data_IF_114479950845
#
_entry.id   IF_114479950845
#
_cell.length_a   1.000
_cell.length_b   1.000
_cell.length_c   1.000
_cell.angle_alpha   90.00
_cell.angle_beta   90.00
_cell.angle_gamma   90.00
#
_symmetry.space_group_name_H-M   'P 1'
#
loop_
_entity.id
_entity.type
_entity.pdbx_description
1 polymer ?
#
# COMPACT_ATOMS: atom_id res chain seq x y z
N UNK A 1 24.21 58.55 -30.80
CA UNK A 1 23.32 57.97 -31.65
C UNK A 1 22.34 57.51 -30.79
N UNK A 2 21.44 58.36 -30.74
CA UNK A 2 19.92 57.95 -29.84
C UNK A 2 19.73 56.91 -29.70
N UNK A 3 19.11 56.23 -28.24
CA UNK A 3 18.45 57.00 -27.38
C UNK A 3 18.41 56.24 -25.92
N UNK A 4 18.11 56.41 -24.77
CA UNK A 4 17.40 56.10 -23.34
C UNK A 4 16.26 55.21 -23.29
N UNK A 5 15.93 54.71 -22.50
CA UNK A 5 14.32 53.63 -22.02
C UNK A 5 13.95 55.02 -21.50
N UNK A 6 12.19 54.54 -21.31
CA UNK A 6 11.81 53.73 -19.68
C UNK A 6 10.39 53.56 -19.48
N UNK A 7 10.35 52.22 -18.57
CA UNK A 7 9.13 52.01 -17.75
C UNK A 7 7.66 51.93 -18.08
N UNK A 8 7.29 51.32 -17.26
CA UNK A 8 5.73 50.70 -16.96
C UNK A 8 4.68 49.58 -17.94
N UNK A 9 4.33 48.54 -17.80
CA UNK A 9 3.57 48.11 -16.12
C UNK A 9 2.18 48.00 -16.08
N UNK A 10 2.20 46.42 -16.36
CA UNK A 10 0.23 46.30 -15.59
C UNK A 10 0.24 44.78 -15.53
N UNK A 11 -0.18 44.32 -14.76
CA UNK A 11 -1.16 42.84 -14.23
C UNK A 11 -2.01 43.05 -15.05
N UNK A 12 -2.33 41.52 -15.88
CA UNK A 12 -3.73 40.50 -15.98
C UNK A 12 -3.65 39.65 -15.41
N UNK A 13 -4.41 39.14 -14.31
CA UNK A 13 -4.88 37.91 -13.90
C UNK A 13 -6.28 37.56 -15.19
N UNK A 14 -6.57 36.42 -15.34
CA UNK A 14 -8.01 35.47 -14.90
C UNK A 14 -7.66 34.19 -16.21
N UNK A 15 -7.99 32.90 -15.57
CA UNK A 15 -9.33 31.99 -15.58
C UNK A 15 -8.84 31.57 -16.82
N UNK A 16 -8.81 30.34 -16.90
CA UNK A 16 -9.56 29.06 -17.67
C UNK A 16 -10.51 28.74 -18.92
N UNK A 17 -10.07 27.79 -19.22
CA UNK A 17 -11.01 26.83 -20.27
C UNK A 17 -11.27 25.35 -20.10
N UNK A 18 -11.87 25.05 -20.08
CA UNK A 18 -12.02 23.33 -19.70
C UNK A 18 -12.83 23.32 -21.51
N UNK A 19 -12.39 22.37 -22.31
CA UNK A 19 -13.04 22.11 -23.43
C UNK A 19 -13.42 20.53 -23.29
N UNK A 20 -14.54 20.48 -22.98
CA UNK A 20 -15.50 19.11 -23.43
C UNK A 20 -15.72 19.26 -24.88
N UNK A 21 -15.74 18.42 -25.68
CA UNK A 21 -16.53 18.07 -27.06
C UNK A 21 -17.02 16.63 -27.41
N UNK A 22 -18.06 17.25 -27.24
CA UNK A 22 -19.05 15.88 -27.59
C UNK A 22 -19.16 15.73 -29.33
N UNK A 23 -19.38 14.74 -29.95
CA UNK A 23 -20.89 13.82 -30.89
C UNK A 23 -20.16 14.31 -32.12
N UNK A 24 -19.61 13.58 -33.28
CA UNK A 24 -20.43 13.21 -34.57
C UNK A 24 -20.93 11.60 -34.35
N UNK A 25 -21.79 11.29 -34.52
CA UNK A 25 -22.35 9.74 -34.79
C UNK A 25 -22.86 9.87 -36.35
N UNK A 26 -22.55 9.12 -37.42
CA UNK A 26 -23.39 8.87 -38.27
C UNK A 26 -23.71 7.61 -38.99
N UNK A 27 -24.61 6.61 -38.91
CA UNK A 27 -25.03 5.22 -39.40
C UNK A 27 -25.31 5.01 -40.80
N UNK A 28 -26.12 3.51 -40.84
CA UNK A 28 -26.37 3.14 -41.96
C UNK A 28 -25.64 2.26 -42.96
N UNK A 29 -25.73 0.92 -43.22
CA UNK A 29 -26.03 0.11 -43.54
C UNK A 29 -26.96 -1.50 -42.90
N UNK A 30 -27.41 -2.36 -42.39
CA UNK A 30 -27.97 -3.82 -42.69
C UNK A 30 -27.66 -4.46 -43.90
N UNK A 31 -27.87 -6.02 -43.99
CA UNK A 31 -28.67 -6.82 -43.56
C UNK A 31 -27.84 -8.26 -43.79
N UNK A 32 -28.27 -9.23 -42.91
CA UNK A 32 -27.96 -10.44 -43.27
C UNK A 32 -27.75 -11.86 -42.67
N UNK A 33 -28.88 -13.08 -42.55
CA UNK A 33 -28.93 -13.82 -41.88
C UNK A 33 -27.73 -15.40 -42.18
N UNK A 34 -27.81 -16.40 -41.28
CA UNK A 34 -27.78 -17.87 -41.80
C UNK A 34 -27.63 -18.53 -40.49
N UNK A 35 -28.63 -19.71 -39.68
CA UNK A 35 -28.10 -20.28 -38.45
C UNK A 35 -27.25 -21.46 -39.21
N UNK A 36 -27.38 -22.44 -38.15
CA UNK A 36 -26.67 -23.47 -38.34
C UNK A 36 -27.25 -25.04 -38.61
N UNK A 37 -26.19 -26.01 -38.89
CA UNK A 37 -26.46 -27.14 -37.70
C UNK A 37 -24.78 -27.83 -37.74
N UNK A 38 -24.35 -28.69 -36.66
CA UNK A 38 -25.03 -29.85 -35.98
C UNK A 38 -24.01 -30.60 -35.35
N UNK A 39 -24.08 -31.23 -34.28
CA UNK A 39 -23.79 -32.93 -33.91
C UNK A 39 -22.97 -33.12 -34.44
N UNK A 40 -21.79 -33.82 -33.09
CA UNK A 40 -21.27 -35.13 -33.17
C UNK A 40 -20.87 -35.43 -31.63
N UNK A 41 -21.37 -36.58 -31.14
CA UNK A 41 -21.27 -37.26 -30.00
C UNK A 41 -20.58 -38.73 -30.14
N UNK A 42 -20.11 -39.39 -28.90
CA UNK A 42 -20.01 -39.93 -28.17
C UNK A 42 -18.49 -40.16 -27.87
N UNK A 43 -18.26 -41.11 -26.61
CA UNK A 43 -18.96 -41.74 -25.95
C UNK A 43 -17.61 -42.51 -24.76
N UNK A 44 -18.14 -43.19 -23.21
CA UNK A 44 -17.86 -43.96 -22.70
C UNK A 44 -17.98 -44.29 -21.21
N UNK A 45 -18.89 -44.57 -20.72
CA UNK A 45 -18.95 -45.21 -19.15
C UNK A 45 -19.12 -46.71 -19.27
N UNK A 46 -19.34 -47.83 -18.38
CA UNK A 46 -18.89 -47.81 -17.61
C UNK A 46 -18.41 -49.38 -17.12
N UNK A 47 -17.51 -50.22 -15.65
CA UNK A 47 -17.79 -51.10 -15.56
C UNK A 47 -16.60 -51.35 -13.94
N UNK A 48 -16.46 -51.79 -13.56
CA UNK A 48 -17.38 -52.16 -12.41
C UNK A 48 -16.54 -53.05 -11.09
N UNK A 49 -17.64 -53.46 -9.91
CA UNK A 49 -17.43 -54.09 -8.82
C UNK A 49 -16.03 -53.71 -7.32
N UNK A 50 -16.43 -54.03 -6.50
CA UNK A 50 -17.51 -54.99 -5.54
C UNK A 50 -16.89 -55.10 -4.00
N UNK A 51 -17.69 -55.19 -3.44
CA UNK A 51 -17.92 -56.04 -1.67
C UNK A 51 -17.62 -55.53 -0.92
N UNK A 52 -17.69 -55.05 0.20
CA UNK A 52 -18.36 -55.84 1.06
C UNK A 52 -17.70 -56.93 2.04
N UNK A 53 -17.79 -56.18 3.53
CA UNK A 53 -17.37 -57.57 4.68
C UNK A 53 -17.51 -56.73 5.84
N UNK A 54 -18.38 -57.02 6.45
CA UNK A 54 -18.93 -57.46 7.65
C UNK A 54 -19.13 -57.52 9.20
N UNK A 55 -19.73 -56.51 9.90
CA UNK A 55 -19.74 -57.15 11.51
C UNK A 55 -19.32 -58.48 12.43
N UNK A 56 -19.50 -58.30 13.53
CA UNK A 56 -18.93 -59.16 14.70
C UNK A 56 -18.97 -58.24 16.20
N UNK A 57 -20.14 -57.55 17.09
CA UNK A 57 -20.87 -58.63 17.56
C UNK A 57 -20.41 -59.74 19.00
N UNK A 58 -20.90 -58.67 20.25
CA UNK A 58 -20.91 -58.65 21.58
C UNK A 58 -20.83 -59.39 22.86
N UNK A 59 -20.29 -59.27 23.90
CA UNK A 59 -20.48 -60.25 24.79
C UNK A 59 -20.23 -60.40 26.18
N UNK A 60 -20.48 -60.03 27.16
CA UNK A 60 -20.56 -59.79 28.23
C UNK A 60 -21.18 -61.27 29.40
N UNK A 61 -21.18 -61.55 30.40
CA UNK A 61 -21.15 -61.22 31.89
C UNK A 61 -19.98 -61.77 32.72
N UNK A 62 -20.20 -61.47 33.92
CA UNK A 62 -19.36 -61.35 35.16
C UNK A 62 -19.94 -63.00 35.93
N UNK A 63 -19.74 -63.36 37.31
CA UNK A 63 -19.51 -62.25 38.24
C UNK A 63 -18.78 -62.39 39.65
N UNK A 64 -18.76 -61.67 40.92
CA UNK A 64 -18.87 -62.12 42.12
C UNK A 64 -17.18 -61.25 43.09
N UNK A 65 -17.82 -60.66 44.15
CA UNK A 65 -18.89 -60.67 45.44
C UNK A 65 -18.22 -61.36 46.71
N UNK A 66 -18.01 -60.26 47.27
CA UNK A 66 -18.51 -60.40 49.07
C UNK A 66 -17.52 -59.45 49.89
N UNK A 67 -18.49 -58.17 50.46
CA UNK A 67 -18.88 -58.21 51.76
C UNK A 67 -17.39 -57.55 52.97
N UNK A 68 -17.21 -57.21 53.87
CA UNK A 68 -17.73 -55.77 54.46
C UNK A 68 -16.86 -56.14 55.74
N UNK A 69 -17.13 -55.11 56.89
CA UNK A 69 -17.75 -53.67 57.61
C UNK A 69 -16.60 -53.13 57.63
N UNK A 70 -16.98 -51.43 58.37
CA UNK A 70 -16.29 -51.00 59.67
C UNK A 70 -15.23 -50.00 59.44
N UNK A 71 -15.93 -48.52 60.15
CA UNK A 71 -15.54 -47.35 59.85
C UNK A 71 -14.87 -46.84 60.82
N UNK A 72 -13.68 -45.61 60.50
CA UNK A 72 -13.68 -44.73 61.13
C UNK A 72 -12.69 -43.98 60.96
N UNK A 73 -13.55 -42.37 61.16
CA UNK A 73 -12.84 -41.31 59.92
C UNK A 73 -11.75 -40.73 61.53
N UNK A 74 -10.51 -40.27 61.09
CA UNK A 74 -9.74 -39.20 61.68
C UNK A 74 -8.71 -39.47 60.84
N UNK A 75 -8.45 -38.48 60.35
CA UNK A 75 -7.15 -37.32 60.25
C UNK A 75 -5.76 -37.34 59.84
N UNK A 76 -5.08 -37.79 58.44
CA UNK A 76 -4.04 -36.97 58.03
C UNK A 76 -2.41 -36.51 58.21
N UNK A 77 -1.79 -37.65 57.70
CA UNK A 77 -0.70 -36.76 57.10
C UNK A 77 -0.76 -36.04 56.11
N UNK A 78 0.04 -35.24 55.24
CA UNK A 78 0.03 -34.73 54.15
C UNK A 78 0.94 -35.63 53.54
N UNK A 79 0.59 -36.15 52.58
CA UNK A 79 1.59 -36.85 51.17
C UNK A 79 1.73 -35.73 49.86
N UNK A 80 2.98 -35.25 49.75
CA UNK A 80 2.77 -34.52 48.44
C UNK A 80 2.31 -35.34 46.86
N UNK A 81 0.82 -34.48 46.77
CA UNK A 81 0.37 -35.02 45.28
C UNK A 81 1.29 -35.20 44.50
N UNK A 82 1.46 -36.12 43.72
CA UNK A 82 2.18 -36.26 42.81
C UNK A 82 1.59 -34.85 41.92
N UNK A 83 2.08 -33.94 41.46
CA UNK A 83 1.56 -32.71 40.70
C UNK A 83 1.55 -33.37 39.01
N UNK A 84 0.50 -34.67 38.57
CA UNK A 84 0.83 -34.95 37.19
C UNK A 84 0.86 -33.90 36.62
N UNK A 85 2.10 -33.71 35.64
CA UNK A 85 2.59 -32.57 34.95
C UNK A 85 1.35 -32.82 33.57
N UNK A 86 0.22 -32.09 33.79
CA UNK A 86 -0.45 -31.82 32.82
C UNK A 86 -0.41 -30.93 32.29
N UNK A 87 0.69 -31.29 30.81
CA UNK A 87 1.05 -30.22 30.02
C UNK A 87 -0.50 -29.19 29.53
N UNK A 88 -0.40 -28.50 29.71
CA UNK A 88 -1.13 -27.30 29.20
C UNK A 88 -0.82 -27.07 28.25
N UNK A 89 -1.32 -26.93 26.89
CA UNK A 89 -0.95 -26.63 25.45
C UNK A 89 -0.52 -25.04 25.78
N UNK A 90 0.94 -24.65 25.02
CA UNK A 90 1.13 -23.54 25.22
C UNK A 90 0.73 -22.66 24.49
N UNK A 91 -0.62 -23.67 23.68
CA UNK A 91 -1.18 -21.88 22.82
C UNK A 91 -2.27 -21.49 24.06
N UNK A 92 -1.43 -20.73 24.81
CA UNK A 92 -2.28 -19.36 25.13
C UNK A 92 -2.55 -18.43 24.18
N UNK A 93 -3.84 -17.93 24.31
CA UNK A 93 -5.02 -17.12 23.49
C UNK A 93 -4.08 -16.21 23.30
N UNK A 94 -3.39 -16.03 22.25
CA UNK A 94 -2.65 -14.56 21.67
C UNK A 94 -4.13 -13.94 21.52
N UNK A 95 -3.90 -12.77 22.16
CA UNK A 95 -5.26 -11.52 22.35
C UNK A 95 -5.50 -11.95 20.91
N UNK A 96 -6.37 -12.19 20.06
CA UNK A 96 -7.39 -11.63 19.14
C UNK A 96 -7.27 -10.10 18.85
N UNK A 97 -6.10 -9.49 18.33
CA UNK A 97 -5.95 -8.32 18.30
C UNK A 97 -7.51 -7.87 17.44
N UNK A 98 -8.41 -7.18 17.44
CA UNK A 98 -9.55 -6.25 17.29
C UNK A 98 -8.61 -5.86 15.72
N UNK A 99 -9.38 -6.28 14.64
CA UNK A 99 -8.72 -5.61 13.32
C UNK A 99 -8.89 -3.92 13.57
N UNK A 100 -7.87 -3.70 12.88
CA UNK A 100 -7.68 -2.40 13.66
C UNK A 100 -9.01 -1.77 12.17
N UNK A 101 -9.89 -0.37 12.75
CA UNK A 101 -10.91 -0.30 12.00
C UNK A 101 -10.48 0.58 11.05
N UNK A 102 -11.31 0.35 9.72
CA UNK A 102 -10.88 0.45 8.58
C UNK A 102 -11.35 2.19 8.25
N UNK A 103 -10.27 3.00 7.44
CA UNK A 103 -10.62 4.66 7.07
C UNK A 103 -11.85 4.55 6.49
N UNK A 104 -12.92 5.27 6.89
CA UNK A 104 -14.04 5.63 5.77
C UNK A 104 -13.52 5.71 4.27
N UNK A 105 -14.84 5.20 3.26
CA UNK A 105 -14.40 5.88 2.20
C UNK A 105 -14.22 7.19 1.73
N UNK A 106 -12.94 7.94 1.15
CA UNK A 106 -13.03 9.41 0.49
C UNK A 106 -13.59 9.02 -0.89
N UNK A 107 -14.03 10.92 -1.21
CA UNK A 107 -14.18 11.03 -2.74
C UNK A 107 -12.83 11.86 -2.81
N UNK A 108 -12.21 12.19 -2.69
CA UNK A 108 -10.60 12.88 -2.94
C UNK A 108 -9.51 12.11 -2.28
N UNK A 109 -8.08 12.85 -2.44
CA UNK A 109 -6.86 12.47 -1.94
C UNK A 109 -6.80 13.43 -1.16
N UNK A 110 -6.16 13.06 -0.09
CA UNK A 110 -5.74 13.72 1.12
C UNK A 110 -4.62 14.82 0.23
N UNK A 111 -4.32 16.05 0.16
CA UNK A 111 -3.25 16.64 -0.36
C UNK A 111 -2.60 17.83 0.54
N UNK A 112 -2.62 17.67 1.89
CA UNK A 112 -1.96 18.68 2.65
C UNK A 112 -1.67 17.73 3.92
N UNK A 113 -0.56 18.10 5.11
CA UNK A 113 -1.06 17.61 6.01
C UNK A 113 -1.83 18.65 7.05
N UNK A 114 -1.75 17.45 8.56
CA UNK A 114 -2.26 18.18 9.41
C UNK A 114 -2.16 19.45 9.70
N UNK A 115 -2.84 20.28 10.06
CA UNK A 115 -2.49 21.93 9.88
C UNK A 115 -1.63 22.53 11.36
N UNK A 116 -1.51 21.65 12.42
CA UNK A 116 -0.33 21.38 13.34
C UNK A 116 0.96 21.05 13.03
N UNK A 117 0.97 20.39 11.88
CA UNK A 117 2.26 19.91 11.09
C UNK A 117 2.68 21.20 10.66
N UNK A 118 2.11 21.67 9.20
CA UNK A 118 2.08 22.81 9.03
C UNK A 118 2.14 24.14 9.92
N UNK A 119 1.60 24.39 10.98
CA UNK A 119 2.22 25.47 12.10
C UNK A 119 3.29 25.28 12.42
N UNK A 120 4.29 24.13 12.11
CA UNK A 120 5.41 23.76 12.21
C UNK A 120 6.54 23.93 11.60
N UNK A 121 5.95 24.30 9.91
CA UNK A 121 6.66 24.33 8.83
C UNK A 121 7.15 23.05 8.73
N UNK A 122 6.64 22.25 8.76
CA UNK A 122 6.68 20.67 8.31
C UNK A 122 6.00 20.70 6.55
N UNK A 123 6.69 19.67 5.91
CA UNK A 123 6.70 19.22 4.94
C UNK A 123 7.13 17.71 4.76
N UNK A 124 6.42 17.25 3.83
CA UNK A 124 6.61 15.93 3.85
C UNK A 124 7.37 15.65 1.95
N UNK A 125 8.57 14.72 2.09
CA UNK A 125 9.01 14.18 0.96
C UNK A 125 8.36 13.05 0.47
N UNK A 126 7.77 12.92 -0.64
CA UNK A 126 7.56 11.73 -1.13
C UNK A 126 8.67 11.05 -2.62
N UNK A 127 8.74 9.83 -2.43
CA UNK A 127 9.26 8.83 -3.81
C UNK A 127 8.30 7.93 -3.94
N UNK A 128 8.24 8.43 -5.85
CA UNK A 128 7.35 7.12 -6.22
C UNK A 128 7.96 6.49 -7.30
N UNK A 129 7.39 4.97 -7.42
CA UNK A 129 7.66 3.89 -8.67
C UNK A 129 8.67 2.96 -8.36
N UNK A 130 9.95 3.38 -7.10
CA UNK A 130 10.63 2.32 -6.73
C UNK A 130 10.13 0.84 -6.27
N UNK A 131 11.21 0.45 -5.04
CA UNK A 131 12.34 0.93 -5.35
C UNK A 131 13.66 0.09 -6.83
N UNK A 132 14.51 1.32 -6.86
CA UNK A 132 15.26 0.87 -7.57
C UNK A 132 16.94 1.08 -7.23
N UNK A 133 17.26 -0.31 -7.26
CA UNK A 133 18.79 -0.29 -6.75
C UNK A 133 19.72 0.70 -7.52
N UNK A 134 19.37 1.30 -8.18
CA UNK A 134 20.77 2.35 -9.02
C UNK A 134 20.82 3.33 -8.52
N UNK A 135 19.09 3.67 -7.90
CA UNK A 135 19.19 5.59 -7.30
C UNK A 135 18.15 5.88 -5.95
N UNK A 136 17.52 4.65 -5.50
CA UNK A 136 17.16 4.51 -4.41
C UNK A 136 18.05 4.67 -3.17
N UNK A 137 18.92 3.90 -3.30
CA UNK A 137 19.87 3.86 -2.65
C UNK A 137 20.77 5.02 -1.94
N UNK A 138 20.98 5.81 -3.63
CA UNK A 138 21.61 7.43 -3.14
C UNK A 138 20.40 8.34 -2.56
N UNK A 139 18.99 8.16 -2.78
CA UNK A 139 18.00 8.86 -1.79
C UNK A 139 18.26 8.48 -0.69
N UNK A 140 18.41 7.19 0.04
CA UNK A 140 18.30 6.92 1.08
C UNK A 140 19.58 7.34 2.00
N UNK A 141 20.82 7.09 1.17
CA UNK A 141 21.78 7.90 2.28
C UNK A 141 21.56 9.01 2.04
N UNK A 142 21.47 10.01 0.96
CA UNK A 142 21.06 11.73 1.23
C UNK A 142 19.61 11.81 2.58
N UNK A 143 18.97 11.02 2.88
CA UNK A 143 17.76 11.42 4.19
C UNK A 143 18.63 11.05 5.60
N UNK A 144 19.44 9.79 4.85
CA UNK A 144 20.44 9.35 6.60
C UNK A 144 21.26 10.58 7.11
N UNK A 145 21.80 11.21 5.73
CA UNK A 145 22.83 12.31 6.14
C UNK A 145 22.06 13.67 6.77
N UNK A 146 21.04 13.63 6.53
CA UNK A 146 20.33 14.73 6.77
C UNK A 146 19.05 14.23 7.94
N UNK A 147 19.72 13.41 8.72
CA UNK A 147 18.27 12.83 9.72
C UNK A 147 16.98 12.75 9.39
N UNK A 148 16.84 12.95 8.41
CA UNK A 148 15.34 13.05 7.57
C UNK A 148 14.71 11.76 7.11
N UNK A 149 13.28 11.43 7.69
CA UNK A 149 11.97 10.69 6.97
C UNK A 149 11.65 10.89 6.19
N UNK A 150 10.95 10.16 5.05
CA UNK A 150 10.31 10.28 3.74
C UNK A 150 9.30 9.58 3.78
N UNK A 151 8.61 9.55 2.92
CA UNK A 151 7.43 8.46 2.53
C UNK A 151 8.12 7.78 0.97
N UNK A 152 8.00 6.50 0.64
CA UNK A 152 8.00 5.83 -0.76
C UNK A 152 7.13 4.87 -1.01
N UNK A 153 6.40 5.46 -2.20
CA UNK A 153 5.02 4.69 -2.60
C UNK A 153 5.71 4.01 -3.52
N UNK A 154 5.66 2.19 -3.18
CA UNK A 154 6.30 1.21 -3.86
C UNK A 154 5.40 0.39 -5.06
N UNK A 155 6.01 0.04 -6.10
CA UNK A 155 5.71 -0.70 -6.96
C UNK A 155 5.75 -1.91 -7.10
N UNK A 156 4.88 -2.45 -6.53
CA UNK A 156 5.27 -4.22 -6.13
C UNK A 156 5.60 -5.01 -7.02
N UNK A 157 6.11 -4.73 -7.78
CA UNK A 157 7.23 -5.49 -9.34
C UNK A 157 8.57 -4.96 -8.17
N UNK A 158 9.02 -3.84 -8.45
CA UNK A 158 9.59 -2.97 -7.88
C UNK A 158 10.34 -3.45 -6.23
N UNK A 159 9.36 -3.69 -5.43
CA UNK A 159 9.05 -4.35 -4.55
C UNK A 159 9.75 -5.61 -3.92
N UNK A 160 9.12 -6.69 -5.01
CA UNK A 160 9.06 -8.16 -4.49
C UNK A 160 10.69 -8.14 -5.44
N UNK A 161 11.32 -7.84 -6.58
CA UNK A 161 12.62 -7.89 -6.64
C UNK A 161 13.86 -7.19 -5.48
N UNK A 162 13.35 -6.12 -5.20
CA UNK A 162 14.01 -5.40 -4.25
C UNK A 162 14.10 -5.35 -2.95
N UNK A 163 13.26 -6.26 -2.41
CA UNK A 163 13.00 -6.51 -1.07
C UNK A 163 14.12 -5.93 0.25
N UNK A 164 15.13 -5.83 0.01
CA UNK A 164 16.32 -5.52 0.55
C UNK A 164 16.59 -3.62 1.07
N UNK A 165 16.23 -3.19 -0.49
CA UNK A 165 15.80 -2.05 -0.16
C UNK A 165 14.54 -0.96 0.36
N UNK A 166 13.46 -2.40 0.36
CA UNK A 166 12.17 -2.33 1.04
C UNK A 166 12.42 -2.25 2.61
N UNK A 167 13.33 -3.58 2.40
CA UNK A 167 13.67 -3.12 4.69
C UNK A 167 14.59 -2.56 4.82
N UNK A 168 15.40 -1.90 4.37
CA UNK A 168 16.82 -1.05 4.46
C UNK A 168 15.17 0.33 4.48
N UNK A 169 14.53 1.13 3.51
CA UNK A 169 13.39 2.23 4.10
C UNK A 169 12.75 1.88 5.61
N UNK A 170 11.96 0.37 5.72
CA UNK A 170 11.52 0.27 7.11
C UNK A 170 12.90 0.50 8.63
N UNK A 171 13.74 0.52 8.27
CA UNK A 171 15.03 0.16 9.12
C UNK A 171 15.10 1.22 9.15
N UNK A 172 15.29 2.55 8.60
CA UNK A 172 15.45 3.88 8.56
C UNK A 172 14.41 4.70 8.79
N UNK A 173 12.99 3.94 9.21
CA UNK A 173 12.21 4.87 9.40
C UNK A 173 11.62 5.24 8.54
N UNK A 174 11.37 5.62 7.35
CA UNK A 174 10.85 5.89 6.65
C UNK A 174 9.11 4.98 6.12
N UNK A 175 8.31 6.01 5.72
CA UNK A 175 6.70 5.01 5.18
C UNK A 175 7.18 4.42 4.08
N UNK A 176 6.37 2.73 4.15
CA UNK A 176 6.08 2.93 2.67
C UNK A 176 4.68 2.98 2.52
N UNK A 177 4.29 3.25 1.42
CA UNK A 177 3.08 3.16 0.84
C UNK A 177 3.14 2.40 -0.54
N UNK A 178 1.63 2.10 -1.14
CA UNK A 178 1.25 1.52 -2.12
C UNK A 178 1.17 1.98 -3.09
N UNK A 179 1.92 2.09 -4.32
CA UNK A 179 1.62 2.34 -5.59
C UNK A 179 1.07 1.47 -6.89
N UNK A 180 0.32 0.44 -6.56
CA UNK A 180 -0.37 -0.34 -7.33
C UNK A 180 0.75 -1.50 -7.76
N UNK A 181 0.76 -2.14 -8.86
CA UNK A 181 1.81 -3.45 -8.46
C UNK A 181 2.45 -3.08 -9.89
N UNK A 182 2.03 -2.91 -10.96
CA UNK A 182 2.45 -2.45 -12.36
C UNK A 182 2.15 -1.36 -12.85
N UNK A 183 2.38 -0.15 -12.17
CA UNK A 183 1.88 1.13 -12.12
C UNK A 183 0.75 1.21 -13.77
N UNK A 184 -0.32 0.77 -13.99
CA UNK A 184 -1.38 0.63 -14.73
C UNK A 184 -1.52 2.03 -14.41
N UNK A 185 -2.40 3.03 -15.43
CA UNK A 185 -3.59 3.56 -15.19
C UNK A 185 -4.99 2.81 -14.99
N UNK A 186 -4.95 3.46 -14.10
CA UNK A 186 -6.17 3.14 -12.77
C UNK A 186 -7.83 2.86 -13.42
N UNK A 187 -8.29 4.20 -14.04
CA UNK A 187 -9.52 4.44 -14.83
C UNK A 187 -9.32 3.08 -16.12
N UNK A 188 -8.14 2.97 -16.79
CA UNK A 188 -8.83 1.59 -17.36
C UNK A 188 -9.19 0.25 -16.98
N UNK A 189 -8.91 0.29 -15.53
CA UNK A 189 -9.13 -1.32 -15.12
C UNK A 189 -10.24 -1.49 -14.76
N UNK A 190 -10.48 -2.95 -14.97
CA UNK A 190 -11.70 -3.65 -13.60
C UNK A 190 -11.43 -3.48 -12.70
N UNK A 191 -12.44 -3.49 -11.86
CA UNK A 191 -12.56 -3.36 -10.08
C UNK A 191 -11.60 -4.50 -10.12
N UNK A 192 -12.11 -5.48 -10.36
CA UNK A 192 -10.78 -6.51 -9.99
C UNK A 192 -9.37 -6.77 -10.41
N UNK A 193 -10.06 -6.19 -11.20
CA UNK A 193 -7.48 -5.85 -11.73
C UNK A 193 -6.74 -4.82 -11.10
N UNK A 194 -8.09 -4.00 -10.63
CA UNK A 194 -7.70 -2.71 -9.80
C UNK A 194 -7.39 -3.60 -8.34
N UNK A 195 -8.18 -4.23 -7.51
CA UNK A 195 -7.67 -4.62 -6.41
C UNK A 195 -6.89 -6.17 -6.29
N UNK A 196 -6.42 -6.88 -7.72
CA UNK A 196 -5.42 -7.62 -7.73
C UNK A 196 -3.94 -6.46 -7.44
N UNK A 197 -4.23 -5.45 -8.24
CA UNK A 197 -2.94 -4.55 -8.27
C UNK A 197 -2.37 -3.90 -6.76
N UNK A 198 -3.15 -3.53 -6.13
CA UNK A 198 -3.28 -2.82 -4.99
C UNK A 198 -2.78 -4.03 -3.94
N UNK A 199 -3.37 -5.26 -4.19
CA UNK A 199 -3.47 -5.97 -2.92
C UNK A 199 -2.26 -7.11 -3.05
N UNK A 200 -2.08 -7.05 -4.61
CA UNK A 200 -0.54 -7.91 -4.57
C UNK A 200 0.51 -7.19 -3.66
N UNK A 201 0.87 -6.19 -4.26
CA UNK A 201 1.89 -4.78 -3.46
C UNK A 201 1.67 -5.00 -2.03
N UNK A 202 0.29 -4.46 -1.35
CA UNK A 202 0.28 -4.87 0.22
C UNK A 202 0.54 -5.97 0.59
N UNK A 203 0.96 -7.54 0.16
CA UNK A 203 1.02 -8.35 0.16
C UNK A 203 2.66 -8.57 0.11
N UNK A 204 3.48 -8.10 -0.19
CA UNK A 204 4.88 -8.12 -0.92
C UNK A 204 4.89 -7.26 0.38
N UNK A 205 4.84 -6.02 0.75
CA UNK A 205 5.00 -5.32 1.41
C UNK A 205 5.05 -5.42 2.98
N UNK A 206 3.86 -6.26 3.21
CA UNK A 206 3.41 -7.13 4.56
C UNK A 206 4.51 -8.03 4.69
N UNK A 207 5.06 -8.75 3.65
CA UNK A 207 5.71 -9.89 4.08
C UNK A 207 6.76 -9.89 4.05
N UNK A 208 7.55 -8.39 3.48
CA UNK A 208 8.64 -7.96 3.62
C UNK A 208 9.39 -7.36 4.67
N UNK A 209 8.07 -6.40 5.81
CA UNK A 209 8.45 -5.69 6.70
C UNK A 209 7.32 -6.01 7.80
N UNK A 210 6.67 -6.95 7.67
CA UNK A 210 6.11 -7.46 8.77
C UNK A 210 4.25 -6.65 9.26
N UNK A 211 4.13 -5.77 8.38
CA UNK A 211 2.76 -4.95 8.30
C UNK A 211 3.00 -4.11 6.92
N UNK A 212 1.41 -4.49 6.77
CA UNK A 212 0.63 -4.18 5.18
C UNK A 212 1.06 -2.04 5.20
N UNK A 213 0.78 -1.87 4.05
CA UNK A 213 0.84 -0.32 3.91
C UNK A 213 -0.63 0.02 4.11
N UNK A 214 -0.23 1.19 4.94
CA UNK A 214 -1.29 2.38 5.49
C UNK A 214 -1.68 3.45 4.30
N UNK A 215 -1.19 3.56 3.70
CA UNK A 215 -1.13 4.86 2.75
C UNK A 215 -1.06 3.86 1.46
N UNK A 216 -1.92 4.72 0.32
CA UNK A 216 -1.97 4.43 -1.33
C UNK A 216 -2.07 5.64 -1.80
N UNK A 217 -1.35 5.37 -3.23
CA UNK A 217 -0.80 6.88 -4.12
C UNK A 217 -1.36 6.02 -5.96
N UNK A 218 -2.25 6.68 -6.16
CA UNK A 218 -2.50 6.50 -7.86
C UNK A 218 -1.43 6.70 -8.46
N UNK A 219 -1.01 5.58 -9.25
CA UNK A 219 -0.68 6.08 -10.55
C UNK A 219 -1.14 7.51 -11.40
N UNK A 220 0.09 8.32 -11.65
CA UNK A 220 -0.34 9.29 -12.38
C UNK A 220 -1.13 10.29 -11.93
N UNK A 221 -1.75 10.42 -10.89
CA UNK A 221 -2.34 10.95 -9.58
C UNK A 221 -3.82 10.71 -10.19
N UNK A 222 -4.11 9.51 -11.27
CA UNK A 222 -5.44 9.34 -11.45
C UNK A 222 -6.18 8.18 -10.92
N UNK A 223 -7.37 9.18 -10.17
CA UNK A 223 -8.17 8.25 -9.19
C UNK A 223 -9.53 8.04 -10.09
N UNK A 224 -10.39 7.21 -9.92
CA UNK A 224 -11.61 6.54 -9.61
C UNK A 224 -11.94 6.12 -8.23
N UNK A 225 -13.54 6.64 -8.56
CA UNK A 225 -14.36 5.72 -7.01
C UNK A 225 -14.04 4.01 -6.83
N UNK A 226 -13.69 3.24 -7.74
CA UNK A 226 -13.13 1.79 -6.95
C UNK A 226 -11.73 1.66 -6.31
N UNK A 227 -10.62 2.80 -6.84
CA UNK A 227 -9.56 3.25 -6.08
C UNK A 227 -10.02 4.05 -4.72
N UNK A 228 -10.93 4.51 -4.54
CA UNK A 228 -10.91 4.97 -3.07
C UNK A 228 -11.71 4.16 -2.08
N UNK A 229 -12.52 2.86 -2.54
CA UNK A 229 -13.45 1.84 -1.70
C UNK A 229 -12.34 1.05 -1.83
N UNK A 230 -11.60 0.24 -2.25
CA UNK A 230 -10.37 -0.76 -2.38
C UNK A 230 -9.22 -0.62 -1.21
N UNK A 231 -9.32 1.07 -1.69
CA UNK A 231 -7.73 1.63 -0.70
C UNK A 231 -8.16 1.25 1.06
N UNK A 232 -9.97 1.98 1.06
CA UNK A 232 -10.48 2.02 2.62
C UNK A 232 -10.27 0.73 2.95
N UNK A 233 -10.87 -0.32 2.07
CA UNK A 233 -11.21 -2.02 2.49
C UNK A 233 -10.00 -2.31 2.71
N UNK A 234 -8.91 -2.32 2.29
CA UNK A 234 -7.62 -2.52 2.51
C UNK A 234 -7.12 -1.75 4.11
N UNK A 235 -7.89 -0.81 4.49
CA UNK A 235 -7.02 -0.25 5.41
C UNK A 235 -6.62 1.08 5.30
N UNK A 236 -6.20 1.72 4.01
CA UNK A 236 -5.04 2.78 3.55
C UNK A 236 -6.01 3.97 3.47
N UNK A 237 -5.42 5.70 3.49
CA UNK A 237 -5.65 6.55 3.55
C UNK A 237 -4.96 7.13 1.90
N UNK A 238 -6.10 7.59 1.17
CA UNK A 238 -5.52 7.87 -0.56
C UNK A 238 -4.56 9.59 -0.04
N UNK A 239 -2.88 8.98 -0.22
CA UNK A 239 -2.01 10.47 -0.05
C UNK A 239 -2.02 10.94 -1.12
N UNK A 240 -1.87 11.90 -1.96
CA UNK A 240 -1.47 12.93 -3.33
C UNK A 240 -0.31 13.59 -2.92
N UNK A 241 -0.67 14.84 -3.91
CA UNK A 241 1.10 15.91 -3.52
C UNK A 241 0.55 17.20 -4.20
N UNK A 242 1.07 18.08 -3.63
CA UNK A 242 0.88 19.48 -3.51
C UNK A 242 2.08 20.34 -4.71
N UNK A 243 3.33 19.55 -4.65
CA UNK A 243 4.27 20.17 -5.03
C UNK A 243 4.91 19.24 -5.70
N UNK A 244 5.35 19.52 -7.25
CA UNK A 244 5.25 18.15 -8.17
C UNK A 244 6.79 18.56 -8.91
N UNK A 245 7.85 17.87 -8.43
CA UNK A 245 9.12 18.11 -9.10
C UNK A 245 9.30 17.92 -10.80
N UNK A 246 8.21 17.54 -11.39
CA UNK A 246 8.70 17.16 -12.67
C UNK A 246 9.86 16.65 -12.84
N UNK A 247 10.40 15.44 -12.04
CA UNK A 247 11.75 15.08 -12.36
C UNK A 247 11.63 14.41 -13.18
N UNK A 248 10.50 12.87 -13.66
CA UNK A 248 10.23 12.81 -14.52
C UNK A 248 10.54 12.68 -16.24
N UNK A 249 10.15 13.57 -15.90
CA UNK A 249 10.58 14.51 -17.65
C UNK A 249 12.13 14.85 -17.63
N UNK A 250 12.72 14.45 -16.83
CA UNK A 250 14.17 14.65 -17.46
C UNK A 250 15.11 16.37 -17.52
N UNK A 251 14.41 17.54 -16.85
CA UNK A 251 14.20 18.74 -16.87
C UNK A 251 15.99 19.13 -16.61
N UNK A 252 16.77 18.42 -15.97
CA UNK A 252 18.17 19.19 -15.02
C UNK A 252 18.14 19.34 -13.92
N UNK A 253 18.56 18.99 -13.17
CA UNK A 253 18.83 18.87 -11.26
C UNK A 253 18.06 20.29 -11.20
N UNK A 254 19.24 21.58 -11.74
CA UNK A 254 18.96 22.99 -11.56
C UNK A 254 17.32 23.38 -11.42
N UNK A 255 16.51 22.74 -12.60
CA UNK A 255 15.38 22.96 -12.50
C UNK A 255 14.55 22.41 -11.31
N UNK A 256 14.86 20.93 -11.35
CA UNK A 256 13.91 20.25 -10.12
C UNK A 256 14.11 20.84 -9.18
N UNK A 257 15.44 21.53 -8.71
CA UNK A 257 15.96 22.02 -7.28
C UNK A 257 14.95 23.86 -7.70
N UNK A 258 14.93 24.32 -8.26
CA UNK A 258 14.24 25.43 -8.33
C UNK A 258 12.64 25.20 -8.47
N UNK A 259 12.53 24.35 -9.05
CA UNK A 259 10.22 24.07 -8.78
C UNK A 259 10.59 23.67 -7.32
N UNK A 260 11.24 23.01 -6.63
CA UNK A 260 10.48 22.39 -5.11
C UNK A 260 11.05 23.84 -4.18
N UNK A 261 12.44 24.46 -4.25
CA UNK A 261 12.11 25.53 -3.51
C UNK A 261 11.73 27.04 -4.02
N UNK A 262 10.95 26.59 -5.29
CA UNK A 262 9.82 28.12 -5.38
C UNK A 262 8.24 26.94 -4.98
N UNK A 263 8.08 25.83 -4.80
CA UNK A 263 7.00 25.46 -4.21
C UNK A 263 7.22 25.53 -2.35
N UNK A 264 7.98 25.60 -2.16
CA UNK A 264 8.21 24.72 -1.05
C UNK A 264 7.39 26.09 0.29
N UNK A 265 6.25 25.21 1.08
CA UNK A 265 5.25 26.07 2.46
C UNK A 265 5.12 25.04 3.21
N UNK A 266 4.51 25.31 4.00
CA UNK A 266 4.12 24.74 5.50
C UNK A 266 3.04 23.72 4.77
N UNK A 267 2.97 22.52 5.66
CA UNK A 267 2.16 21.33 4.94
C UNK A 267 1.76 20.96 3.23
N UNK A 268 3.24 21.34 2.60
CA UNK A 268 3.14 20.41 1.14
C UNK A 268 4.11 19.16 1.26
N UNK A 269 3.11 18.39 0.50
CA UNK A 269 3.28 17.20 0.08
C UNK A 269 4.13 17.53 -1.42
N UNK A 270 5.67 17.05 -1.17
CA UNK A 270 6.87 16.67 -2.60
C UNK A 270 6.67 15.56 -2.93
N UNK A 271 6.23 15.91 -4.47
CA UNK A 271 6.19 14.50 -5.18
C UNK A 271 7.84 14.30 -5.93
N UNK A 272 8.09 13.07 -5.86
CA UNK A 272 9.78 13.14 -6.74
C UNK A 272 9.12 11.30 -6.99
N UNK A 273 10.74 10.83 -7.76
CA UNK A 273 10.61 9.29 -8.17
C UNK A 273 12.03 8.67 -7.80
N UNK A 274 12.14 8.15 -7.46
CA UNK A 274 13.03 6.78 -7.39
C UNK A 274 13.05 5.89 -8.29
N UNK A 275 12.11 5.51 -8.97
CA UNK A 275 12.47 4.76 -10.19
C UNK A 275 11.93 5.01 -11.61
N UNK A 276 11.34 4.41 -12.80
CA UNK A 276 10.60 4.94 -13.68
C UNK A 276 11.39 5.62 -14.55
N UNK A 277 12.63 5.10 -15.35
CA UNK A 277 13.47 5.72 -15.64
C UNK A 277 14.82 6.42 -15.53
N UNK A 278 15.66 7.31 -15.88
CA UNK A 278 16.97 8.12 -15.48
C UNK A 278 16.78 8.96 -14.23
N UNK A 279 16.84 8.14 -12.85
CA UNK A 279 16.50 8.96 -11.87
C UNK A 279 17.90 9.55 -11.20
N UNK A 280 18.72 9.50 -11.84
CA UNK A 280 19.66 10.63 -11.90
C UNK A 280 20.05 11.70 -11.39
N UNK A 281 19.03 12.63 -12.27
CA UNK A 281 18.42 13.91 -12.00
C UNK A 281 17.84 14.06 -10.37
N UNK A 282 16.90 13.12 -10.59
CA UNK A 282 16.25 13.33 -9.06
C UNK A 282 17.28 13.47 -7.70
N UNK A 283 18.11 12.28 -7.41
CA UNK A 283 19.13 12.01 -7.09
C UNK A 283 19.93 12.94 -6.28
N UNK A 284 20.63 13.56 -7.74
CA UNK A 284 21.34 15.10 -7.38
C UNK A 284 20.67 16.25 -6.68
N UNK A 285 19.31 16.51 -7.29
CA UNK A 285 18.66 17.20 -7.33
C UNK A 285 17.96 17.37 -5.51
N UNK A 286 17.42 16.35 -4.90
CA UNK A 286 17.47 15.57 -3.38
C UNK A 286 18.86 16.74 -2.78
N UNK A 287 19.81 15.95 -2.99
CA UNK A 287 21.29 16.42 -2.60
C UNK A 287 21.66 18.28 -2.38
N UNK A 288 20.70 18.40 -3.18
CA UNK A 288 21.13 20.51 -3.35
C UNK A 288 20.02 20.99 -2.48
N UNK A 289 19.02 20.52 -2.98
CA UNK A 289 17.22 21.03 -2.32
C UNK A 289 17.26 20.87 -1.04
N UNK A 290 17.50 19.55 -0.33
CA UNK A 290 17.29 19.14 0.85
C UNK A 290 18.16 20.18 2.10
N UNK A 291 19.50 20.30 2.42
CA UNK A 291 20.04 21.22 2.84
C UNK A 291 19.54 22.76 2.74
N UNK A 292 18.96 23.46 1.65
CA UNK A 292 18.62 24.53 1.26
C UNK A 292 16.95 25.11 2.01
N UNK A 293 16.35 23.82 2.28
CA UNK A 293 14.79 23.70 2.95
C UNK A 293 14.92 23.65 4.22
N UNK A 294 16.02 23.01 4.83
CA UNK A 294 16.69 22.69 6.45
C UNK A 294 16.98 24.14 6.74
N UNK A 295 17.78 24.73 6.12
CA UNK A 295 18.89 25.84 6.35
C UNK A 295 17.48 26.97 6.41
N UNK A 296 16.14 27.06 5.33
CA UNK A 296 15.54 27.98 5.27
C UNK A 296 14.19 27.58 6.65
N UNK A 297 14.54 26.31 7.31
CA UNK A 297 13.95 26.13 9.05
C UNK A 297 12.58 25.30 8.36
N UNK A 298 12.22 24.74 7.01
CA UNK A 298 11.76 23.76 6.68
C UNK A 298 11.99 22.62 7.57
N UNK A 299 11.11 21.66 8.04
CA UNK A 299 10.90 20.05 8.95
C UNK A 299 10.36 19.67 7.77
N UNK A 300 11.40 18.09 7.88
CA UNK A 300 10.76 17.36 6.97
C UNK A 300 10.06 16.03 7.84
N UNK A 301 8.61 15.75 7.27
CA UNK A 301 7.98 14.78 8.24
C UNK A 301 7.35 13.47 8.08
N UNK A 302 6.33 12.76 8.74
CA UNK A 302 6.09 11.70 7.76
C UNK A 302 4.34 12.42 8.12
N UNK A 303 3.14 12.05 7.22
CA UNK A 303 2.32 11.82 7.45
C UNK A 303 1.52 11.23 8.40
N UNK A 304 0.39 11.94 9.33
CA UNK A 304 0.37 11.00 10.25
C UNK A 304 -1.71 10.61 10.09
N UNK A 305 -2.02 9.26 10.00
CA UNK A 305 -3.54 9.15 9.81
C UNK A 305 -4.24 9.95 10.33
N UNK A 306 -5.40 9.99 10.24
CA UNK A 306 -6.42 10.40 10.61
C UNK A 306 -7.42 9.61 11.21
N UNK A 307 -7.77 10.22 12.75
CA UNK A 307 -8.49 9.16 13.57
C UNK A 307 -9.37 8.36 12.73
N UNK A 308 -9.79 7.07 13.23
CA UNK A 308 -10.56 6.56 12.64
C UNK A 308 -11.42 6.52 13.39
#
# INVERSE_FOLDING_TARGET
MKNDEPTVGRRVLLRTAVFLGIATASGLLASGESGPPGTGAAGGTPRGGGAAGAAGAAGQPGPGGAAGPGGVRAVRPQTPGRTAYRLAPMTAEAPVRPPAARPAVRTRPILELDPAAAARSSMVLTFDDGPDPRYTPGILDTLARYGVRAMFFVCGEMAAENRDLVRRMAAEGHLIGNHTWSHPLIPSLSRSGLASEIGRTSEVVEKTVGAPPLWFRAPYGAWNRAAFEIGAELGMEPLAWTVDSLDWTEPGTSVIVSRILKGAAPGVIVLSHDAGGDRTQSVHALGAYLPQLLARGYRMTLPVLPPR
#
